data_IF_280216672666
#
_entry.id   IF_280216672666
#
_cell.length_a   1.000
_cell.length_b   1.000
_cell.length_c   1.000
_cell.angle_alpha   90.00
_cell.angle_beta   90.00
_cell.angle_gamma   90.00
#
_symmetry.space_group_name_H-M   'P 1'
#
loop_
_entity.id
_entity.type
_entity.pdbx_description
1 polymer ?
#
# COMPACT_ATOMS: atom_id res chain seq x y z
N UNK A 1 -50.88 74.88 9.74
CA UNK A 1 -51.82 73.58 10.13
C UNK A 1 -51.57 72.40 8.94
N UNK A 2 -51.06 71.44 9.40
CA UNK A 2 -51.04 70.05 8.81
C UNK A 2 -49.65 69.47 9.11
N UNK A 3 -49.42 68.86 9.87
CA UNK A 3 -48.43 67.75 10.40
C UNK A 3 -48.03 67.05 9.69
N UNK A 4 -46.84 66.40 8.84
CA UNK A 4 -46.04 65.55 7.81
C UNK A 4 -45.55 64.55 8.99
N UNK A 5 -45.63 63.54 9.36
CA UNK A 5 -44.96 62.58 9.68
C UNK A 5 -44.24 61.60 8.76
N UNK A 6 -43.13 61.40 8.28
CA UNK A 6 -41.96 60.43 7.36
C UNK A 6 -41.90 59.73 8.39
N UNK A 7 -42.51 57.92 7.69
CA UNK A 7 -42.24 56.72 7.80
C UNK A 7 -40.52 56.64 7.71
N UNK A 8 -39.92 55.90 8.58
CA UNK A 8 -38.48 54.94 8.36
C UNK A 8 -38.95 53.80 7.76
N UNK A 9 -37.44 54.02 6.92
CA UNK A 9 -37.82 52.86 5.82
C UNK A 9 -36.54 51.80 6.48
N UNK A 10 -36.68 50.61 7.10
CA UNK A 10 -36.23 49.85 7.67
C UNK A 10 -35.55 49.03 6.22
N UNK A 11 -34.26 48.95 5.96
CA UNK A 11 -33.57 48.05 4.75
C UNK A 11 -33.28 46.66 5.29
N UNK A 12 -34.20 45.52 4.69
CA UNK A 12 -33.96 44.41 5.18
C UNK A 12 -33.14 44.07 3.83
N UNK A 13 -31.96 43.18 4.98
CA UNK A 13 -30.79 42.50 4.30
C UNK A 13 -31.67 40.99 3.32
N UNK A 14 -31.59 40.60 2.41
CA UNK A 14 -32.13 39.90 2.24
C UNK A 14 -30.46 38.83 2.05
N UNK A 15 -30.53 37.71 2.85
CA UNK A 15 -29.46 37.19 3.07
C UNK A 15 -30.01 35.75 1.83
N UNK A 16 -29.22 36.28 0.56
CA UNK A 16 -28.95 35.26 -0.39
C UNK A 16 -28.55 33.95 0.07
N UNK A 17 -29.38 33.05 0.75
CA UNK A 17 -28.59 31.32 0.92
C UNK A 17 -29.00 30.48 -0.26
N UNK A 18 -27.32 30.56 -0.96
CA UNK A 18 -26.64 29.66 -2.36
C UNK A 18 -26.85 28.56 -1.48
N UNK A 19 -28.14 27.76 -1.88
CA UNK A 19 -28.00 26.36 -1.78
C UNK A 19 -27.21 25.98 -2.90
N UNK A 20 -26.13 25.20 -2.42
CA UNK A 20 -24.99 24.29 -3.14
C UNK A 20 -26.02 23.03 -3.40
N UNK A 21 -26.39 22.57 -4.61
CA UNK A 21 -27.50 21.28 -4.48
C UNK A 21 -26.07 20.49 -4.82
N UNK A 22 -25.75 19.75 -3.65
CA UNK A 22 -24.63 18.64 -4.12
C UNK A 22 -25.78 17.73 -4.73
N UNK A 23 -24.74 17.15 -5.44
CA UNK A 23 -25.35 15.96 -6.46
C UNK A 23 -25.78 15.00 -5.75
N UNK A 24 -27.12 14.67 -5.96
CA UNK A 24 -28.04 13.52 -5.66
C UNK A 24 -26.93 12.08 -5.85
N UNK A 25 -26.41 11.48 -4.61
CA UNK A 25 -25.38 10.08 -4.59
C UNK A 25 -26.71 9.25 -5.29
N UNK A 26 -26.79 8.76 -6.30
CA UNK A 26 -27.40 7.83 -7.05
C UNK A 26 -27.81 6.66 -5.60
N UNK A 27 -28.93 6.16 -5.58
CA UNK A 27 -28.74 5.28 -4.73
C UNK A 27 -28.67 3.86 -4.96
N UNK A 28 -27.04 3.78 -5.29
CA UNK A 28 -26.70 2.22 -5.41
C UNK A 28 -27.65 1.02 -4.60
N UNK A 29 -27.97 0.57 -5.91
CA UNK A 29 -28.59 -1.22 -5.30
C UNK A 29 -28.02 -1.94 -4.28
N UNK A 30 -28.83 -2.78 -4.06
CA UNK A 30 -28.24 -3.89 -2.61
C UNK A 30 -26.80 -4.55 -3.63
N UNK A 31 -26.95 -4.53 -5.11
CA UNK A 31 -26.18 -5.75 -5.95
C UNK A 31 -24.69 -4.32 -5.90
N UNK A 32 -24.89 -3.20 -5.97
CA UNK A 32 -23.55 -2.52 -6.02
C UNK A 32 -23.05 -3.01 -4.85
N UNK A 33 -23.17 -3.01 -3.75
CA UNK A 33 -22.77 -2.97 -2.60
C UNK A 33 -22.03 -4.08 -2.15
N UNK A 34 -22.96 -5.31 -2.63
CA UNK A 34 -21.99 -6.93 -2.69
C UNK A 34 -20.88 -6.82 -3.46
N UNK A 35 -20.75 -6.17 -4.50
CA UNK A 35 -19.87 -5.91 -5.62
C UNK A 35 -18.28 -5.13 -5.13
N UNK A 36 -19.07 -4.09 -4.44
CA UNK A 36 -17.44 -3.32 -3.97
C UNK A 36 -17.29 -4.53 -2.48
N UNK A 37 -18.45 -4.57 -1.69
CA UNK A 37 -16.92 -5.41 -0.68
C UNK A 37 -16.80 -6.89 -1.28
N UNK A 38 -17.36 -7.75 -2.11
CA UNK A 38 -16.15 -9.12 -3.09
C UNK A 38 -14.76 -8.54 -3.58
N UNK A 39 -14.89 -7.14 -3.87
CA UNK A 39 -14.11 -6.63 -4.93
C UNK A 39 -13.00 -6.09 -3.80
N UNK A 40 -13.46 -5.81 -2.61
CA UNK A 40 -13.07 -5.46 -1.08
C UNK A 40 -11.75 -6.38 -0.89
N UNK A 41 -12.19 -7.54 -0.81
CA UNK A 41 -11.46 -8.83 -0.38
C UNK A 41 -10.99 -9.59 -1.26
N UNK A 42 -11.05 -9.02 -2.62
CA UNK A 42 -10.56 -10.02 -3.90
C UNK A 42 -9.00 -8.93 -3.79
N UNK A 43 -9.30 -7.39 -3.81
CA UNK A 43 -7.90 -6.14 -3.91
C UNK A 43 -7.22 -6.84 -2.73
N UNK A 44 -7.32 -7.33 -1.64
CA UNK A 44 -6.86 -7.70 -0.41
C UNK A 44 -6.35 -9.31 -0.47
N UNK A 45 -6.44 -9.81 -1.29
CA UNK A 45 -6.04 -11.38 -1.82
C UNK A 45 -4.35 -11.12 -2.81
N UNK A 46 -3.11 -11.23 -1.86
CA UNK A 46 -1.94 -11.25 -2.93
C UNK A 46 -2.10 -11.72 -3.79
N UNK A 47 -2.97 -13.12 -4.21
CA UNK A 47 -2.81 -14.06 -4.91
C UNK A 47 -4.22 -14.14 -5.42
N UNK A 48 -4.76 -13.06 -5.72
CA UNK A 48 -5.60 -13.15 -6.23
C UNK A 48 -5.88 -13.39 -7.83
N UNK A 49 -7.09 -14.15 -8.66
CA UNK A 49 -6.84 -13.95 -9.58
C UNK A 49 -7.78 -12.90 -10.92
N UNK A 50 -7.20 -11.66 -10.56
CA UNK A 50 -7.11 -10.69 -10.95
C UNK A 50 -5.87 -9.74 -11.03
N UNK A 51 -5.98 -8.94 -12.02
CA UNK A 51 -4.87 -7.58 -12.64
C UNK A 51 -5.18 -6.90 -11.64
N UNK A 52 -4.29 -6.35 -11.17
CA UNK A 52 -4.36 -5.17 -10.24
C UNK A 52 -2.63 -4.40 -10.54
N UNK A 53 -2.76 -2.55 -10.17
CA UNK A 53 -2.24 -1.54 -10.88
C UNK A 53 -2.01 -0.92 -9.85
N UNK A 54 -0.99 -1.48 -7.96
CA UNK A 54 -0.76 -0.36 -7.01
C UNK A 54 -0.17 0.56 -7.53
N UNK A 55 -0.42 1.36 -6.67
CA UNK A 55 0.60 2.32 -6.57
C UNK A 55 -0.01 3.56 -4.81
N UNK A 56 1.65 2.74 -4.51
CA UNK A 56 2.08 2.44 -2.99
C UNK A 56 3.19 3.65 -2.61
N UNK A 57 2.60 4.82 -2.07
CA UNK A 57 3.40 5.90 -2.00
C UNK A 57 3.79 5.54 0.12
N UNK A 58 4.83 5.32 0.32
CA UNK A 58 5.86 5.73 1.33
C UNK A 58 6.52 6.65 2.05
N UNK A 59 5.81 7.42 3.00
CA UNK A 59 6.35 8.64 3.37
C UNK A 59 7.09 8.41 4.83
N UNK A 60 8.42 8.17 4.70
CA UNK A 60 8.82 7.53 5.96
C UNK A 60 9.39 9.23 7.09
N UNK A 61 8.58 9.33 8.04
CA UNK A 61 9.24 10.83 8.79
C UNK A 61 10.20 10.57 9.36
N UNK A 62 11.21 11.56 10.32
CA UNK A 62 12.25 11.11 11.39
C UNK A 62 13.59 10.27 10.58
N UNK A 63 13.47 10.37 9.46
CA UNK A 63 14.78 9.56 9.31
C UNK A 63 15.85 9.94 8.98
N UNK A 64 16.86 9.25 9.41
CA UNK A 64 18.15 9.50 9.50
C UNK A 64 18.47 10.60 10.69
N UNK A 65 19.52 11.04 11.02
CA UNK A 65 20.44 11.92 12.08
C UNK A 65 19.44 13.27 11.87
N UNK A 66 19.32 13.82 11.11
CA UNK A 66 18.46 15.18 10.53
C UNK A 66 17.19 14.93 10.85
N UNK A 67 16.39 14.25 10.81
CA UNK A 67 15.00 14.12 10.68
C UNK A 67 13.81 14.43 9.66
N UNK A 68 14.95 14.02 8.74
CA UNK A 68 14.14 14.56 7.40
C UNK A 68 13.25 13.22 6.86
N UNK A 69 12.61 14.03 5.37
CA UNK A 69 11.99 12.70 5.35
C UNK A 69 11.45 12.09 3.68
N UNK A 70 11.96 10.91 3.89
CA UNK A 70 12.38 10.18 2.67
C UNK A 70 11.02 9.12 2.46
N UNK A 71 10.89 9.48 1.07
CA UNK A 71 9.42 8.97 0.00
C UNK A 71 9.66 7.96 -0.71
N UNK A 72 9.19 7.32 -0.63
CA UNK A 72 9.41 5.60 -1.66
C UNK A 72 7.86 5.64 -2.58
N UNK A 73 7.94 5.72 -3.80
CA UNK A 73 6.56 5.19 -4.59
C UNK A 73 6.96 4.06 -5.22
N UNK A 74 6.20 3.04 -4.93
CA UNK A 74 6.16 1.78 -5.21
C UNK A 74 4.80 1.88 -6.14
N UNK A 75 5.26 1.39 -7.66
CA UNK A 75 4.77 0.39 -8.58
C UNK A 75 4.43 -0.36 -8.62
N UNK A 76 3.94 -1.51 -8.38
CA UNK A 76 3.56 -2.93 -7.98
C UNK A 76 2.20 -3.84 -8.93
N UNK A 77 2.42 -3.48 -10.35
CA UNK A 77 1.53 -4.63 -10.86
C UNK A 77 1.18 -5.82 -10.64
N UNK A 78 0.44 -6.96 -10.66
CA UNK A 78 0.16 -7.70 -9.84
C UNK A 78 -0.63 -8.65 -11.67
N UNK A 79 -0.23 -9.45 -11.72
CA UNK A 79 -0.52 -10.32 -13.11
C UNK A 79 -0.66 -11.80 -12.99
N UNK A 80 -2.21 -12.15 -13.00
CA UNK A 80 -2.24 -13.76 -12.73
C UNK A 80 -2.24 -14.23 -13.97
N UNK A 81 -1.57 -15.37 -14.50
CA UNK A 81 -1.21 -16.25 -15.60
C UNK A 81 -1.87 -17.69 -15.26
N UNK A 82 -3.33 -17.64 -16.09
CA UNK A 82 -3.50 -19.38 -15.67
C UNK A 82 -3.02 -20.58 -16.24
N UNK A 83 -1.92 -21.53 -15.60
CA UNK A 83 -1.17 -22.36 -16.25
C UNK A 83 -2.02 -23.24 -16.66
N UNK A 84 -3.27 -23.78 -15.65
CA UNK A 84 -3.92 -24.84 -15.97
C UNK A 84 -5.04 -24.87 -15.51
N UNK A 85 -5.89 -26.14 -15.10
CA UNK A 85 -7.60 -26.00 -14.30
C UNK A 85 -7.07 -25.82 -13.05
N UNK A 86 -6.15 -26.31 -12.49
CA UNK A 86 -5.24 -26.82 -11.16
C UNK A 86 -4.59 -25.05 -10.66
N UNK A 87 -3.77 -24.43 -11.24
CA UNK A 87 -3.14 -23.41 -11.05
C UNK A 87 -2.71 -22.48 -11.65
N UNK A 88 -2.63 -21.15 -11.04
CA UNK A 88 -2.29 -20.35 -11.45
C UNK A 88 -0.74 -19.89 -10.88
N UNK A 89 0.02 -19.06 -12.13
CA UNK A 89 0.87 -18.52 -11.49
C UNK A 89 1.14 -16.69 -11.46
N UNK A 90 1.18 -16.74 -10.30
CA UNK A 90 0.65 -14.92 -9.92
C UNK A 90 2.09 -14.30 -10.05
N UNK A 91 2.14 -13.26 -10.88
CA UNK A 91 3.76 -12.21 -10.88
C UNK A 91 3.28 -10.67 -9.89
N UNK A 92 4.24 -10.54 -8.85
CA UNK A 92 3.95 -9.46 -8.53
C UNK A 92 5.33 -8.48 -9.15
N UNK A 93 5.81 -7.43 -9.62
CA UNK A 93 6.68 -6.79 -9.38
C UNK A 93 6.42 -5.26 -8.66
N UNK A 94 7.40 -5.33 -7.94
CA UNK A 94 7.52 -3.94 -6.73
C UNK A 94 8.82 -2.93 -7.92
N UNK A 95 8.39 -1.94 -8.58
CA UNK A 95 9.50 -1.00 -9.02
C UNK A 95 9.42 0.22 -8.12
N UNK A 96 10.63 0.62 -7.20
CA UNK A 96 10.37 1.70 -5.91
C UNK A 96 11.17 3.33 -6.54
N UNK A 97 10.21 4.18 -7.13
CA UNK A 97 11.05 5.12 -7.14
C UNK A 97 11.21 6.53 -5.66
N UNK A 98 12.28 6.12 -5.70
CA UNK A 98 13.25 6.63 -3.82
C UNK A 98 13.77 8.09 -3.96
N UNK A 99 12.77 9.06 -3.27
CA UNK A 99 13.65 10.43 -2.82
C UNK A 99 14.14 10.19 -1.58
N UNK A 100 16.02 9.55 -1.23
CA UNK A 100 16.01 9.69 -0.36
C UNK A 100 16.89 10.76 -0.09
N UNK A 101 16.91 11.42 1.07
CA UNK A 101 17.37 12.49 2.35
C UNK A 101 19.13 11.89 2.30
N UNK A 102 19.70 13.13 2.24
CA UNK A 102 21.17 12.70 2.73
C UNK A 102 21.35 12.37 4.05
N UNK A 103 21.93 11.52 4.37
CA UNK A 103 22.46 10.95 5.66
C UNK A 103 23.61 12.00 6.64
N UNK A 104 24.45 12.60 5.48
CA UNK A 104 25.60 13.22 6.55
C UNK A 104 25.69 14.79 6.26
N UNK A 105 26.29 15.50 7.16
CA UNK A 105 26.08 16.85 7.10
C UNK A 105 26.52 17.87 4.87
N UNK A 106 25.76 18.17 4.65
CA UNK A 106 26.55 18.93 3.60
C UNK A 106 25.67 17.91 2.19
N UNK A 107 25.21 16.64 2.68
CA UNK A 107 24.75 15.97 1.77
C UNK A 107 23.21 16.21 1.30
N UNK A 108 22.78 16.40 -0.23
CA UNK A 108 21.24 16.39 -0.82
C UNK A 108 20.84 15.48 -0.79
N UNK A 109 19.76 15.69 -1.63
CA UNK A 109 18.41 14.67 -1.49
C UNK A 109 18.89 14.17 -2.71
N UNK A 110 18.94 12.63 -2.82
CA UNK A 110 19.38 11.87 -4.18
C UNK A 110 17.75 11.32 -4.49
N UNK A 111 18.06 11.70 -5.53
CA UNK A 111 16.03 10.53 -6.62
C UNK A 111 16.74 10.10 -7.38
N UNK A 112 15.79 8.52 -7.53
CA UNK A 112 15.97 7.76 -8.86
C UNK A 112 15.54 6.46 -8.39
N UNK A 113 15.62 5.51 -8.72
CA UNK A 113 15.23 3.97 -9.21
C UNK A 113 16.00 3.69 -7.86
N UNK A 114 15.06 2.73 -6.68
CA UNK A 114 15.87 1.62 -6.11
C UNK A 114 15.52 0.12 -6.86
N UNK A 115 16.13 -0.86 -6.08
CA UNK A 115 16.54 -1.93 -6.65
C UNK A 115 14.55 -2.52 -6.78
N UNK A 116 14.79 -3.02 -7.93
CA UNK A 116 13.39 -3.46 -8.64
C UNK A 116 13.20 -5.03 -7.71
N UNK A 117 12.01 -5.35 -7.36
CA UNK A 117 11.39 -6.72 -6.96
C UNK A 117 10.23 -7.57 -7.74
N UNK A 118 11.15 -8.69 -7.84
CA UNK A 118 9.88 -9.53 -9.07
C UNK A 118 9.71 -10.73 -7.90
N UNK A 119 8.42 -10.92 -7.75
CA UNK A 119 7.75 -11.93 -7.36
C UNK A 119 7.01 -12.70 -7.91
N UNK A 120 7.19 -14.36 -8.19
CA UNK A 120 6.27 -15.45 -8.98
C UNK A 120 5.61 -16.31 -7.83
N UNK A 121 4.27 -16.77 -7.66
CA UNK A 121 3.67 -17.24 -6.79
C UNK A 121 2.92 -18.40 -7.60
N UNK A 122 3.01 -19.67 -7.21
CA UNK A 122 1.94 -20.91 -7.60
C UNK A 122 1.04 -20.75 -6.34
N UNK A 123 -0.15 -20.62 -7.09
CA UNK A 123 -1.48 -20.73 -6.22
C UNK A 123 -2.55 -21.93 -6.79
N UNK A 124 -2.71 -22.63 -5.97
CA UNK A 124 -4.22 -23.23 -6.51
C UNK A 124 -5.17 -22.70 -7.45
N UNK A 125 -5.81 -23.00 -8.45
CA UNK A 125 -7.01 -22.36 -9.48
C UNK A 125 -7.93 -22.02 -8.75
N UNK A 126 -7.65 -23.23 -7.92
CA UNK A 126 -9.34 -23.66 -6.97
C UNK A 126 -9.05 -23.54 -5.29
N UNK A 127 -8.87 -22.45 -4.76
CA UNK A 127 -8.20 -22.38 -3.07
C UNK A 127 -9.60 -22.74 -2.84
N UNK A 128 -9.07 -23.77 -1.59
CA UNK A 128 -10.47 -24.03 -0.38
C UNK A 128 -10.60 -23.30 0.77
N UNK A 129 -10.78 -23.26 1.86
CA UNK A 129 -10.75 -22.63 2.52
C UNK A 129 -9.59 -21.75 3.19
N UNK A 130 -8.32 -22.01 3.25
CA UNK A 130 -7.11 -21.54 2.97
C UNK A 130 -6.68 -21.22 1.56
N UNK A 131 -6.24 -19.99 1.08
CA UNK A 131 -5.96 -19.56 -0.10
C UNK A 131 -4.09 -19.36 0.61
N UNK A 132 -3.44 -20.27 -0.75
CA UNK A 132 -2.10 -20.04 -0.37
C UNK A 132 -1.08 -19.96 -1.79
N UNK A 133 0.04 -19.49 -1.86
CA UNK A 133 1.00 -19.66 -2.98
C UNK A 133 2.14 -19.80 -2.64
N UNK A 134 3.24 -20.38 -3.18
CA UNK A 134 4.80 -20.53 -2.57
C UNK A 134 5.13 -20.61 -3.78
N UNK A 135 6.41 -19.41 -3.67
CA UNK A 135 7.30 -18.98 -4.96
C UNK A 135 8.53 -18.69 -4.79
N UNK A 136 9.42 -17.58 -5.32
CA UNK A 136 10.47 -17.35 -5.51
C UNK A 136 10.06 -15.74 -5.69
N UNK A 137 11.01 -14.76 -4.62
CA UNK A 137 11.38 -13.42 -5.29
C UNK A 137 12.96 -13.35 -5.95
N UNK A 138 13.26 -12.34 -6.70
CA UNK A 138 14.19 -11.97 -7.73
C UNK A 138 14.33 -10.45 -7.20
N UNK A 139 15.44 -10.09 -7.15
CA UNK A 139 15.73 -8.83 -6.67
C UNK A 139 16.94 -8.40 -7.91
N UNK A 140 16.52 -7.39 -8.83
CA UNK A 140 17.17 -6.41 -9.91
C UNK A 140 18.11 -5.91 -9.86
N UNK A 141 18.93 -5.25 -9.91
CA UNK A 141 20.01 -4.48 -9.91
C UNK A 141 19.47 -3.48 -10.96
N UNK A 142 18.36 -2.61 -10.93
CA UNK A 142 17.75 -1.55 -11.03
C UNK A 142 18.24 -0.06 -10.44
N UNK A 143 18.75 0.30 -9.21
CA UNK A 143 19.45 1.25 -8.43
C UNK A 143 20.11 1.82 -9.36
N UNK A 144 19.78 2.99 -9.56
CA UNK A 144 20.25 4.26 -10.60
C UNK A 144 21.15 4.96 -9.55
N UNK A 145 21.62 5.18 -8.28
CA UNK A 145 22.42 5.62 -7.33
C UNK A 145 22.49 4.65 -6.12
N UNK A 146 24.09 4.72 -5.40
CA UNK A 146 24.36 3.98 -4.75
C UNK A 146 23.22 4.40 -3.02
N UNK A 147 23.19 5.37 -3.15
CA UNK A 147 22.28 5.72 -1.93
C UNK A 147 21.11 5.46 -1.82
N UNK A 148 20.30 4.76 -2.73
CA UNK A 148 19.11 4.22 -3.08
C UNK A 148 19.04 2.81 -3.09
N UNK A 149 19.81 2.33 -2.42
CA UNK A 149 20.15 0.38 -2.36
C UNK A 149 21.07 -0.14 -3.19
N UNK A 150 20.97 -1.97 -2.76
CA UNK A 150 22.12 -2.06 -3.73
C UNK A 150 21.77 -2.87 -4.97
N UNK A 151 22.65 -2.37 -5.89
CA UNK A 151 22.60 -3.02 -7.11
C UNK A 151 23.60 -4.15 -7.66
N UNK A 152 22.78 -5.21 -6.88
CA UNK A 152 23.41 -6.72 -6.65
C UNK A 152 22.08 -7.57 -7.13
N UNK A 153 22.23 -8.45 -7.64
CA UNK A 153 21.22 -9.50 -8.07
C UNK A 153 21.24 -10.55 -6.91
N UNK A 154 19.87 -10.53 -6.28
CA UNK A 154 19.35 -11.58 -5.31
C UNK A 154 17.98 -12.21 -5.86
N UNK A 155 17.69 -13.08 -4.69
CA UNK A 155 16.41 -13.78 -4.70
C UNK A 155 16.25 -14.77 -3.26
N UNK A 156 15.79 -15.30 -3.36
CA UNK A 156 15.20 -16.12 -2.48
C UNK A 156 13.55 -16.42 -1.91
N UNK A 157 13.45 -17.55 -1.37
CA UNK A 157 11.65 -17.91 -1.39
C UNK A 157 10.86 -17.13 -0.85
N UNK A 158 9.47 -17.35 -1.20
CA UNK A 158 8.24 -16.70 -0.89
C UNK A 158 7.34 -17.57 -0.80
N UNK A 159 6.29 -16.83 0.44
CA UNK A 159 5.33 -17.77 0.89
C UNK A 159 3.94 -17.00 1.17
N UNK A 160 2.70 -17.36 1.08
CA UNK A 160 1.77 -16.33 1.09
C UNK A 160 0.74 -17.21 1.36
N UNK A 161 -0.35 -16.91 2.62
CA UNK A 161 -1.15 -17.75 3.08
C UNK A 161 -2.21 -16.87 4.04
N UNK A 162 -3.53 -16.75 3.47
CA UNK A 162 -4.93 -16.19 3.95
C UNK A 162 -6.08 -16.96 4.21
N UNK A 163 -7.10 -16.76 5.45
CA UNK A 163 -8.53 -17.18 4.65
C UNK A 163 -9.63 -15.83 4.41
N UNK A 164 -10.48 -16.13 3.92
CA UNK A 164 -11.71 -15.01 4.17
C UNK A 164 -12.49 -15.75 4.93
N UNK A 165 -13.18 -14.84 6.04
CA UNK A 165 -14.30 -15.62 6.44
C UNK A 165 -15.05 -14.49 7.17
N UNK A 166 -16.55 -14.50 6.43
CA UNK A 166 -17.08 -13.23 6.72
C UNK A 166 -16.69 -12.00 6.22
N UNK A 167 -16.75 -11.00 7.04
CA UNK A 167 -16.00 -9.46 6.73
C UNK A 167 -14.70 -9.72 7.17
N UNK A 168 -13.61 -10.60 7.31
CA UNK A 168 -12.43 -10.57 7.70
C UNK A 168 -12.00 -11.50 6.53
N UNK A 169 -10.95 -10.79 6.10
CA UNK A 169 -9.28 -10.92 5.67
C UNK A 169 -8.23 -11.23 6.06
N UNK A 170 -7.85 -12.42 6.44
CA UNK A 170 -6.29 -13.00 7.59
C UNK A 170 -5.59 -13.41 7.05
N UNK A 171 -4.42 -13.23 6.50
CA UNK A 171 -3.28 -14.26 6.19
C UNK A 171 -1.61 -12.89 6.62
N UNK A 172 -0.67 -13.36 5.59
CA UNK A 172 0.76 -13.43 6.01
C UNK A 172 1.54 -13.34 4.42
N UNK A 173 2.26 -13.02 4.35
CA UNK A 173 2.90 -12.71 3.31
C UNK A 173 4.85 -12.93 3.72
N UNK A 174 5.27 -14.11 3.54
CA UNK A 174 6.93 -13.57 4.04
C UNK A 174 7.68 -14.12 2.70
N UNK A 175 8.78 -13.06 2.51
CA UNK A 175 10.10 -13.37 1.49
C UNK A 175 11.28 -13.17 2.24
N UNK A 176 12.53 -14.06 2.32
CA UNK A 176 13.52 -13.57 2.79
C UNK A 176 14.34 -13.63 0.90
N UNK A 177 15.53 -12.17 0.92
CA UNK A 177 15.96 -12.04 -0.49
C UNK A 177 17.17 -12.49 0.10
N UNK A 178 18.27 -13.09 -0.43
CA UNK A 178 19.60 -12.61 -0.15
C UNK A 178 20.51 -12.08 -1.51
N UNK A 179 21.51 -11.79 -1.60
CA UNK A 179 22.58 -11.49 -2.67
C UNK A 179 22.96 -12.68 -3.33
N UNK A 180 23.40 -12.68 -4.47
CA UNK A 180 23.93 -14.05 -5.09
C UNK A 180 25.48 -13.96 -5.64
N UNK A 181 26.02 -12.15 -5.24
CA UNK A 181 27.35 -11.56 -4.65
C UNK A 181 27.60 -10.57 -4.39
N UNK A 182 28.32 -9.83 -4.47
CA UNK A 182 28.50 -8.57 -4.37
C UNK A 182 29.62 -8.34 -3.31
N UNK A 183 30.14 -7.19 -2.96
CA UNK A 183 31.12 -7.30 -1.65
C UNK A 183 30.76 -7.10 -0.59
N UNK A 184 31.50 -6.84 0.59
CA UNK A 184 30.74 -6.43 1.82
C UNK A 184 29.45 -5.43 2.46
N UNK A 185 29.81 -4.12 1.53
CA UNK A 185 28.77 -3.15 1.80
C UNK A 185 27.94 -3.21 0.66
N UNK A 186 27.65 -4.17 -0.42
CA UNK A 186 26.70 -4.13 -1.61
C UNK A 186 26.11 -5.42 -0.96
N UNK A 187 26.47 -6.91 -0.48
CA UNK A 187 25.83 -7.76 0.21
C UNK A 187 24.44 -7.15 1.06
N UNK A 188 23.18 -8.11 0.54
CA UNK A 188 22.05 -8.14 1.52
C UNK A 188 21.72 -9.33 1.69
N UNK A 189 20.72 -9.15 3.26
CA UNK A 189 19.71 -10.55 3.57
C UNK A 189 18.99 -10.09 4.07
N UNK A 190 17.74 -9.92 3.55
CA UNK A 190 16.34 -9.27 4.32
C UNK A 190 15.54 -9.86 4.24
N UNK A 191 14.77 -10.55 4.97
CA UNK A 191 13.50 -10.98 5.33
C UNK A 191 12.42 -10.07 5.51
N UNK A 192 11.42 -9.75 4.74
CA UNK A 192 10.46 -9.09 4.62
C UNK A 192 9.21 -10.31 5.07
N UNK A 193 8.27 -9.70 6.42
CA UNK A 193 7.25 -10.66 6.82
C UNK A 193 6.19 -9.31 7.32
N UNK A 194 4.86 -9.25 5.96
CA UNK A 194 3.70 -8.81 6.19
C UNK A 194 2.92 -9.37 6.38
N UNK A 195 2.29 -9.24 7.29
CA UNK A 195 0.71 -10.00 8.67
C UNK A 195 -0.05 -9.02 7.87
N UNK A 196 -1.63 -9.34 7.24
CA UNK A 196 -2.40 -8.66 7.33
C UNK A 196 -3.86 -8.69 8.25
N UNK A 197 -4.79 -8.52 9.09
CA UNK A 197 -6.22 -8.29 9.05
C UNK A 197 -6.70 -7.51 8.72
N UNK A 198 -7.82 -7.51 8.05
CA UNK A 198 -8.75 -6.43 7.46
C UNK A 198 -10.17 -6.89 7.80
N UNK A 199 -10.61 -5.60 7.63
CA UNK A 199 -12.49 -6.34 8.70
C UNK A 199 -12.66 -5.19 7.87
N UNK A 200 -13.51 -5.73 7.01
CA UNK A 200 -14.48 -5.10 5.55
C UNK A 200 -16.02 -4.81 6.02
N UNK A 201 -16.77 -3.66 6.22
CA UNK A 201 -17.82 -3.29 6.92
C UNK A 201 -18.66 -3.93 6.21
N UNK A 202 -19.70 -4.71 6.30
CA UNK A 202 -20.62 -5.46 5.55
C UNK A 202 -21.90 -4.27 5.30
N UNK A 203 -22.54 -3.09 5.93
CA UNK A 203 -22.82 -2.13 5.62
C UNK A 203 -22.53 -1.09 4.74
N UNK A 204 -20.93 -0.84 4.67
CA UNK A 204 -20.65 -0.07 3.81
C UNK A 204 -20.66 -0.88 2.52
N UNK A 205 -20.12 0.78 1.55
CA UNK A 205 -19.76 0.83 -0.14
C UNK A 205 -18.29 -0.04 -0.26
N UNK A 206 -17.62 -0.85 0.34
CA UNK A 206 -16.24 -1.18 0.42
C UNK A 206 -15.38 -0.76 1.08
N UNK A 207 -15.75 -0.41 2.16
CA UNK A 207 -14.77 0.23 3.34
C UNK A 207 -14.20 -0.98 4.32
N UNK A 208 -13.53 -0.53 4.40
CA UNK A 208 -12.75 -1.72 5.41
C UNK A 208 -11.18 -0.86 6.15
N UNK A 209 -11.24 -1.32 7.39
CA UNK A 209 -10.03 -1.09 8.54
C UNK A 209 -8.90 -2.54 8.03
N UNK A 210 -7.67 -1.92 8.13
CA UNK A 210 -6.48 -2.13 8.03
C UNK A 210 -5.44 -2.00 8.67
N UNK A 211 -5.07 -3.79 9.37
CA UNK A 211 -3.76 -3.79 9.96
C UNK A 211 -2.80 -4.73 8.84
N UNK A 212 -1.83 -3.77 8.27
CA UNK A 212 -0.92 -4.45 7.18
C UNK A 212 0.82 -4.03 7.99
N UNK A 213 1.02 -4.12 8.90
CA UNK A 213 2.80 -4.05 9.05
C UNK A 213 3.44 -4.42 7.94
N UNK A 214 4.52 -3.83 7.69
CA UNK A 214 6.02 -4.76 6.64
C UNK A 214 6.61 -4.50 7.83
N UNK A 215 7.14 -5.78 8.44
CA UNK A 215 8.35 -5.94 9.46
C UNK A 215 9.38 -6.17 8.55
N UNK A 216 10.64 -5.85 8.72
CA UNK A 216 11.73 -6.19 7.77
C UNK A 216 12.68 -6.61 8.83
N UNK A 217 13.60 -7.39 8.28
CA UNK A 217 15.05 -7.92 9.27
C UNK A 217 16.41 -7.86 8.10
N UNK A 218 16.86 -6.75 8.56
CA UNK A 218 18.44 -7.00 7.89
C UNK A 218 19.27 -8.27 8.65
N UNK A 219 19.30 -9.53 8.45
CA UNK A 219 20.59 -10.38 8.39
C UNK A 219 21.77 -10.45 8.69
N UNK A 220 22.29 -9.14 8.31
CA UNK A 220 23.80 -8.43 7.98
C UNK A 220 23.92 -7.08 8.43
N UNK A 221 22.94 -5.99 9.44
CA UNK A 221 23.22 -5.37 9.94
C UNK A 221 23.35 -6.17 11.65
N UNK A 222 24.26 -4.91 12.62
CA UNK A 222 23.98 -5.42 13.77
C UNK A 222 22.80 -5.71 14.35
N UNK A 223 22.83 -6.40 15.68
CA UNK A 223 21.95 -7.00 16.41
C UNK A 223 20.68 -5.62 16.77
N UNK A 224 20.85 -4.78 17.20
CA UNK A 224 20.69 -3.45 17.47
C UNK A 224 19.32 -2.75 16.30
N UNK A 225 20.36 -2.82 14.99
CA UNK A 225 19.94 -2.45 13.93
C UNK A 225 19.19 -3.16 12.77
N UNK A 226 18.92 -4.57 13.15
CA UNK A 226 18.14 -5.54 12.33
C UNK A 226 16.92 -5.16 12.33
N UNK A 227 16.30 -4.68 13.37
CA UNK A 227 14.81 -5.08 13.00
C UNK A 227 13.78 -3.86 12.32
N UNK A 228 13.03 -3.78 11.28
CA UNK A 228 11.86 -2.36 11.98
C UNK A 228 10.96 -3.19 11.95
N UNK A 229 10.03 -2.69 13.28
CA UNK A 229 8.81 -3.28 13.37
C UNK A 229 7.87 -2.55 13.22
N UNK A 230 6.61 -2.08 12.21
CA UNK A 230 6.06 -0.83 12.50
C UNK A 230 4.47 -1.55 13.11
N UNK A 231 4.21 -0.66 13.72
CA UNK A 231 2.52 -0.83 14.58
C UNK A 231 1.66 0.36 13.72
N UNK A 232 0.35 -0.07 13.03
CA UNK A 232 -0.59 1.11 13.09
C UNK A 232 -1.15 0.35 11.87
N UNK A 233 -2.65 1.31 11.28
CA UNK A 233 -3.63 0.91 11.21
C UNK A 233 -3.81 1.36 9.88
N UNK A 234 -4.92 1.20 8.45
CA UNK A 234 -5.33 1.83 7.73
C UNK A 234 -6.46 1.86 7.25
N UNK A 235 -7.01 2.51 6.59
CA UNK A 235 -8.66 2.77 6.11
C UNK A 235 -8.11 2.15 4.90
N UNK A 236 -9.21 1.98 3.89
CA UNK A 236 -9.35 1.32 2.70
C UNK A 236 -10.76 1.61 2.24
N UNK A 237 -11.37 1.93 1.33
CA UNK A 237 -12.28 2.10 0.22
C UNK A 237 -12.28 1.98 -0.99
N UNK A 238 -13.21 0.84 -1.59
CA UNK A 238 -13.49 0.84 -3.05
C UNK A 238 -14.55 1.68 -3.58
N UNK A 239 -14.15 2.63 -4.88
CA UNK A 239 -14.56 2.98 -5.40
C UNK A 239 -14.96 3.09 -6.71
N UNK A 240 -15.47 3.80 -7.72
CA UNK A 240 -15.53 3.29 -9.33
C UNK A 240 -14.97 4.87 -9.62
N UNK A 241 -14.28 5.17 -10.60
CA UNK A 241 -14.05 6.23 -11.57
C UNK A 241 -14.62 5.63 -12.63
N UNK A 242 -15.58 6.35 -13.07
CA UNK A 242 -16.15 5.88 -14.35
C UNK A 242 -16.80 4.58 -14.16
N UNK A 243 -16.47 3.62 -15.04
CA UNK A 243 -16.46 2.19 -15.07
C UNK A 243 -15.13 1.56 -14.33
N UNK A 244 -13.91 2.13 -13.98
CA UNK A 244 -13.12 1.81 -13.18
C UNK A 244 -13.50 1.39 -12.03
N UNK A 245 -12.72 0.44 -11.66
CA UNK A 245 -13.08 0.14 -9.74
C UNK A 245 -11.57 0.56 -9.48
N UNK A 246 -11.35 1.08 -8.32
CA UNK A 246 -10.60 1.78 -7.58
C UNK A 246 -10.24 1.13 -5.89
N UNK A 247 -9.24 0.97 -5.53
CA UNK A 247 -9.29 0.69 -4.78
C UNK A 247 -8.00 1.74 -3.35
N UNK A 248 -8.81 2.79 -2.68
CA UNK A 248 -7.85 4.01 -2.04
C UNK A 248 -7.94 3.43 -0.55
N UNK A 249 -6.81 3.53 0.05
CA UNK A 249 -5.93 2.91 1.27
C UNK A 249 -5.01 4.48 1.64
N UNK A 250 -5.22 4.93 3.08
CA UNK A 250 -4.52 5.84 3.60
C UNK A 250 -4.23 5.10 5.30
N UNK A 251 -3.07 4.60 5.57
CA UNK A 251 -2.46 4.17 6.31
C UNK A 251 -1.13 5.29 7.53
N UNK A 252 -1.14 4.86 8.63
CA UNK A 252 -0.47 5.66 9.92
C UNK A 252 0.43 4.51 10.52
N UNK A 253 1.88 4.41 10.57
CA UNK A 253 2.50 3.28 11.09
C UNK A 253 3.73 3.88 11.86
N UNK A 254 4.06 3.48 13.15
CA UNK A 254 5.00 3.82 13.99
C UNK A 254 5.96 3.10 13.86
N UNK A 255 6.90 2.75 14.03
CA UNK A 255 8.34 1.99 13.89
C UNK A 255 8.50 1.63 15.40
N UNK A 256 8.03 0.61 16.03
CA UNK A 256 8.01 0.04 17.47
C UNK A 256 9.49 -0.01 17.40
N UNK A 257 10.11 -0.90 17.13
CA UNK A 257 11.42 -1.58 16.66
C UNK A 257 11.76 -0.63 15.42
N UNK A 258 13.27 0.03 15.63
CA UNK A 258 13.91 0.25 14.77
C UNK A 258 15.46 0.54 14.72
N UNK A 259 16.35 0.61 13.11
CA UNK A 259 17.71 0.93 12.98
C UNK A 259 17.60 2.60 13.80
N UNK A 260 18.59 2.61 14.63
CA UNK A 260 19.42 3.94 15.12
C UNK A 260 18.80 5.01 14.09
N UNK A 261 19.15 4.89 12.33
CA UNK A 261 18.99 5.73 11.49
C UNK A 261 17.26 6.08 10.72
N UNK A 262 16.57 4.47 11.51
CA UNK A 262 15.78 4.38 10.31
C UNK A 262 14.30 5.14 11.06
N UNK A 263 13.49 5.54 10.12
CA UNK A 263 11.89 6.39 10.31
C UNK A 263 11.37 5.85 11.76
N UNK A 264 10.67 6.89 11.96
CA UNK A 264 9.66 6.62 13.22
C UNK A 264 8.62 6.53 12.98
N UNK A 265 7.86 7.23 11.56
CA UNK A 265 6.55 6.90 11.28
C UNK A 265 7.00 6.94 9.67
N UNK A 266 5.78 5.83 9.03
CA UNK A 266 5.49 5.79 8.13
C UNK A 266 3.99 6.34 7.72
N UNK A 267 3.67 7.28 6.62
CA UNK A 267 2.92 7.66 6.52
C UNK A 267 2.34 6.74 4.79
N UNK A 268 1.14 5.92 4.79
CA UNK A 268 1.24 5.08 3.63
C UNK A 268 0.06 5.45 3.12
N UNK A 269 0.42 5.78 1.59
CA UNK A 269 -1.01 5.95 0.95
C UNK A 269 -0.95 4.96 -0.74
N UNK A 270 -2.20 4.41 -1.00
CA UNK A 270 -1.80 3.36 -1.73
C UNK A 270 -3.53 3.77 -2.65
N UNK A 271 -3.08 3.85 -3.83
CA UNK A 271 -4.38 3.94 -4.91
C UNK A 271 -3.84 2.98 -5.92
N UNK A 272 -4.88 1.48 -5.91
CA UNK A 272 -4.81 0.21 -6.83
C UNK A 272 -5.75 0.58 -8.11
N UNK A 273 -5.55 0.69 -9.35
CA UNK A 273 -6.30 0.43 -10.58
C UNK A 273 -6.80 -0.90 -10.24
N UNK A 274 -8.11 -1.60 -10.86
CA UNK A 274 -8.57 -2.82 -10.46
C UNK A 274 -9.19 -3.56 -11.90
N UNK A 275 -8.98 -4.49 -12.21
CA UNK A 275 -9.25 -5.60 -13.35
C UNK A 275 -9.96 -6.28 -13.38
N UNK A 276 -11.32 -6.71 -12.75
CA UNK A 276 -11.82 -8.14 -12.40
C UNK A 276 -11.35 -8.51 -14.23
N UNK A 277 -12.01 -10.19 -13.99
CA UNK A 277 -11.71 -11.05 -15.17
C UNK A 277 -13.30 -11.13 -15.30
#
# INVERSE_FOLDING_TARGET
MASSSCPHSLMGISTLICLVALPAVGQETIDGRRDAGALARAAQNPVANMISLPFQNNTNLNYGPNGHAQNILNIQPVIPIELNADWNLITRTILPLVSQPGLAPGEGTTFGLGATQISAFLSPAQPGEVIWGIGAALQVPTTTERALGSNVWGGGPSFVALTMQGPWVIGGLINNVWSFGGDSQTQYNTLTFQPFINYNFPQSRGTYLSFSPIVTADWKAHSNDRWTVPLGLAVGQIFRMGEQPVNAQLGAYYNIVRPDVGPEWQLRFQLSFLFPK
#
